data_IF_929626056245
#
_entry.id   IF_929626056245
#
_cell.length_a   1.000
_cell.length_b   1.000
_cell.length_c   1.000
_cell.angle_alpha   90.00
_cell.angle_beta   90.00
_cell.angle_gamma   90.00
#
_symmetry.space_group_name_H-M   'P 1'
#
loop_
_entity.id
_entity.type
_entity.pdbx_description
1 polymer ?
#
# COMPACT_ATOMS: atom_id res chain seq x y z
N UNK A 1 -27.68 -10.20 3.54
CA UNK A 1 -26.58 -8.93 3.14
C UNK A 1 -25.30 -9.05 3.81
N UNK A 2 -24.33 -8.75 3.38
CA UNK A 2 -23.06 -8.51 3.89
C UNK A 2 -23.16 -7.00 4.69
N UNK A 3 -22.52 -7.07 6.26
CA UNK A 3 -22.75 -5.84 6.81
C UNK A 3 -22.08 -4.71 6.44
N UNK A 4 -20.69 -5.59 5.81
CA UNK A 4 -19.94 -4.37 5.44
C UNK A 4 -19.60 -4.05 4.09
N UNK A 5 -19.43 -2.73 3.67
CA UNK A 5 -19.44 -2.86 1.94
C UNK A 5 -18.27 -1.99 1.65
N UNK A 6 -17.52 -1.77 2.53
CA UNK A 6 -16.06 -0.95 2.46
C UNK A 6 -15.32 -0.69 3.38
N UNK A 7 -14.11 -0.98 3.66
CA UNK A 7 -12.47 -0.77 4.70
C UNK A 7 -11.59 0.23 3.97
N UNK A 8 -11.01 1.03 4.85
CA UNK A 8 -10.38 2.01 4.42
C UNK A 8 -8.60 1.07 4.38
N UNK A 9 -7.85 1.20 3.03
CA UNK A 9 -6.66 0.63 3.43
C UNK A 9 -5.22 1.53 3.64
N UNK A 10 -4.36 1.63 3.17
CA UNK A 10 -2.79 2.25 3.70
C UNK A 10 -3.26 4.17 2.33
N UNK A 11 -4.07 3.39 1.41
CA UNK A 11 -3.91 4.46 0.00
C UNK A 11 -4.80 4.73 -0.48
N UNK A 12 -6.08 4.09 0.37
CA UNK A 12 -7.25 4.70 0.04
C UNK A 12 -8.31 3.86 0.14
N UNK A 13 -9.39 2.89 -0.37
CA UNK A 13 -10.65 2.16 0.15
C UNK A 13 -11.16 0.86 -1.01
N UNK A 14 -11.19 -0.05 0.09
CA UNK A 14 -11.53 -1.26 -0.83
C UNK A 14 -13.10 -1.58 -0.59
N UNK A 15 -13.70 -1.36 -1.71
CA UNK A 15 -15.12 -1.42 -2.03
C UNK A 15 -15.70 -2.69 -2.67
N UNK A 16 -16.61 -3.27 -1.36
CA UNK A 16 -17.00 -5.09 -2.05
C UNK A 16 -18.30 -3.88 -2.58
N UNK A 17 -18.48 -4.72 -4.22
CA UNK A 17 -19.84 -5.16 -4.85
C UNK A 17 -20.05 -6.49 -4.69
N UNK A 18 -21.27 -6.73 -5.72
CA UNK A 18 -21.96 -8.04 -5.62
C UNK A 18 -21.18 -9.33 -5.59
N UNK A 19 -20.05 -9.10 -6.97
CA UNK A 19 -19.57 -9.64 -7.95
C UNK A 19 -17.68 -9.61 -7.78
N UNK A 20 -17.54 -8.11 -7.40
CA UNK A 20 -15.78 -7.86 -7.31
C UNK A 20 -15.47 -7.16 -6.02
N UNK A 21 -14.68 -7.01 -6.06
CA UNK A 21 -13.77 -6.17 -4.74
C UNK A 21 -12.78 -5.24 -5.55
N UNK A 22 -13.13 -3.56 -5.41
CA UNK A 22 -13.00 -2.62 -6.37
C UNK A 22 -11.56 -2.12 -5.06
N UNK A 23 -10.16 -1.82 -5.28
CA UNK A 23 -9.49 -1.47 -4.61
C UNK A 23 -9.32 0.22 -4.82
N UNK A 24 -9.90 1.33 -4.71
CA UNK A 24 -9.46 2.60 -5.31
C UNK A 24 -8.20 3.47 -4.58
N UNK A 25 -7.43 3.44 -5.48
CA UNK A 25 -6.04 3.69 -4.29
C UNK A 25 -6.28 4.88 -5.43
N UNK A 26 -5.82 6.18 -4.02
CA UNK A 26 -5.40 7.38 -4.50
C UNK A 26 -4.22 8.27 -4.08
N UNK A 27 -3.58 8.29 -5.01
CA UNK A 27 -2.03 9.01 -4.55
C UNK A 27 -2.27 10.39 -3.68
N UNK A 28 -3.38 11.04 -3.98
CA UNK A 28 -3.68 12.54 -3.72
C UNK A 28 -4.18 12.07 -1.98
N UNK A 29 -5.26 10.92 -1.92
CA UNK A 29 -5.71 10.81 -0.59
C UNK A 29 -4.58 9.72 -0.03
N UNK A 30 -3.89 9.22 -0.20
CA UNK A 30 -2.46 8.86 0.29
C UNK A 30 -1.50 10.13 1.34
N UNK A 31 -1.12 11.14 0.50
CA UNK A 31 -0.68 12.73 0.90
C UNK A 31 -1.92 13.13 2.00
N UNK A 32 -2.92 13.40 1.91
CA UNK A 32 -3.92 13.73 2.64
C UNK A 32 -3.87 12.93 3.92
N UNK A 33 -3.65 11.73 3.32
CA UNK A 33 -3.50 10.84 5.18
C UNK A 33 -2.58 11.05 5.36
N UNK A 34 -1.65 11.07 5.28
CA UNK A 34 0.31 11.20 5.04
C UNK A 34 0.52 13.05 6.48
N UNK A 35 -0.33 14.26 5.52
CA UNK A 35 -0.80 14.94 6.40
C UNK A 35 -1.38 14.62 7.84
N UNK A 36 -2.13 14.42 7.36
CA UNK A 36 -3.34 14.02 8.52
C UNK A 36 -2.89 13.43 9.71
N UNK A 37 -2.25 12.08 9.55
CA UNK A 37 -1.70 11.16 10.42
C UNK A 37 -0.58 11.26 10.97
N UNK A 38 0.87 12.17 10.33
CA UNK A 38 2.06 12.53 10.99
C UNK A 38 2.04 14.25 10.86
N UNK A 39 0.90 14.72 10.58
CA UNK A 39 1.53 16.64 10.81
C UNK A 39 0.34 16.91 11.89
N UNK A 40 -0.48 16.43 11.68
CA UNK A 40 -1.73 16.68 13.20
C UNK A 40 -1.95 16.25 14.33
N UNK A 41 -0.66 15.15 14.21
CA UNK A 41 -0.36 14.20 15.51
C UNK A 41 0.89 14.98 16.30
N UNK A 42 1.25 16.04 16.11
CA UNK A 42 1.56 17.08 16.68
C UNK A 42 3.09 17.07 17.51
N UNK A 43 3.68 15.72 17.30
CA UNK A 43 4.46 15.13 18.08
C UNK A 43 5.74 15.22 17.16
N UNK A 44 6.67 15.72 17.55
CA UNK A 44 8.33 16.45 16.98
C UNK A 44 8.34 15.63 15.87
N UNK A 45 8.71 14.25 15.96
CA UNK A 45 9.00 12.98 15.12
C UNK A 45 8.38 12.66 14.11
N UNK A 46 7.24 13.02 14.14
CA UNK A 46 6.09 12.91 13.02
C UNK A 46 5.85 13.92 12.18
N UNK A 47 6.13 15.40 12.63
CA UNK A 47 6.55 16.35 12.07
C UNK A 47 7.68 16.39 11.29
N UNK A 48 8.74 15.57 11.70
CA UNK A 48 10.41 15.93 11.04
C UNK A 48 10.15 14.86 10.02
N UNK A 49 9.59 13.02 10.06
CA UNK A 49 9.47 12.48 9.24
C UNK A 49 8.54 13.24 7.87
N UNK A 50 7.45 13.89 8.28
CA UNK A 50 6.83 14.34 6.85
C UNK A 50 7.69 15.26 6.36
N UNK A 51 8.22 16.19 6.88
CA UNK A 51 9.36 17.41 6.20
C UNK A 51 10.18 16.55 5.58
N UNK A 52 11.02 15.69 6.21
CA UNK A 52 11.93 15.02 5.39
C UNK A 52 11.21 14.03 4.05
N UNK A 53 10.29 13.58 4.32
CA UNK A 53 9.45 12.88 3.07
C UNK A 53 8.89 13.94 1.92
N UNK A 54 8.94 15.04 2.43
CA UNK A 54 8.37 15.79 1.50
C UNK A 54 9.82 16.74 0.26
N UNK A 55 10.89 16.73 1.25
CA UNK A 55 12.44 17.31 1.06
C UNK A 55 13.30 16.00 0.37
N UNK A 56 12.64 15.03 0.45
CA UNK A 56 13.45 13.92 -0.15
C UNK A 56 13.05 13.72 -1.68
N UNK A 57 12.39 13.90 -2.29
CA UNK A 57 11.83 14.30 -3.74
C UNK A 57 12.99 15.45 -4.58
N UNK A 58 12.99 17.00 -4.04
CA UNK A 58 13.79 17.96 -4.58
C UNK A 58 14.66 17.49 -4.63
N UNK A 59 15.81 16.94 -3.25
CA UNK A 59 16.91 16.44 -2.94
C UNK A 59 17.52 15.44 -3.88
N UNK A 60 16.48 14.78 -4.32
CA UNK A 60 16.69 13.25 -5.25
C UNK A 60 16.74 14.19 -6.37
N UNK A 61 16.16 14.91 -6.61
CA UNK A 61 16.21 15.06 -8.13
C UNK A 61 17.27 16.36 -8.07
N UNK A 62 17.36 17.29 -7.65
CA UNK A 62 19.02 17.71 -7.18
C UNK A 62 19.93 16.87 -7.09
N UNK A 63 20.03 15.63 -7.09
CA UNK A 63 21.20 14.46 -7.11
C UNK A 63 21.62 14.15 -8.87
N UNK A 64 20.46 13.95 -8.67
CA UNK A 64 20.35 13.36 -10.17
C UNK A 64 21.10 14.36 -11.25
N UNK A 65 20.23 15.45 -11.05
CA UNK A 65 20.99 16.68 -11.84
C UNK A 65 22.60 16.96 -11.63
N UNK A 66 22.80 17.21 -10.64
CA UNK A 66 24.42 17.27 -10.56
C UNK A 66 25.36 15.91 -11.14
N UNK A 67 24.55 14.76 -10.78
CA UNK A 67 25.45 13.73 -11.21
C UNK A 67 25.83 13.55 -13.18
N UNK A 68 24.51 13.82 -13.56
CA UNK A 68 23.99 14.39 -14.73
C UNK A 68 25.45 15.20 -15.89
N UNK A 69 25.74 16.43 -14.59
CA UNK A 69 26.47 17.67 -15.03
C UNK A 69 27.62 17.18 -14.68
N UNK A 70 28.08 16.36 -13.63
CA UNK A 70 29.59 15.78 -13.24
C UNK A 70 29.85 14.59 -14.48
N UNK A 71 28.90 13.83 -15.52
CA UNK A 71 29.00 12.94 -16.12
C UNK A 71 29.14 11.55 -15.73
N UNK A 72 28.81 11.26 -14.14
CA UNK A 72 29.02 10.32 -13.43
C UNK A 72 27.90 9.40 -13.84
N UNK A 73 27.72 8.93 -14.81
CA UNK A 73 26.58 7.96 -15.41
C UNK A 73 26.65 6.50 -14.65
N UNK A 74 27.89 5.75 -14.46
CA UNK A 74 27.80 4.89 -13.58
C UNK A 74 26.95 4.90 -11.70
N UNK A 75 26.83 5.85 -11.13
CA UNK A 75 26.06 6.10 -10.44
C UNK A 75 24.58 6.37 -10.56
N UNK A 76 24.01 6.75 -12.05
CA UNK A 76 22.66 6.77 -12.39
C UNK A 76 22.69 5.54 -12.73
N UNK A 77 23.36 4.57 -13.52
CA UNK A 77 23.10 3.69 -13.70
C UNK A 77 22.94 2.61 -12.62
N UNK A 78 23.93 2.61 -11.64
CA UNK A 78 24.07 2.02 -9.94
C UNK A 78 22.46 2.47 -9.55
N UNK A 79 21.58 3.30 -9.51
CA UNK A 79 20.68 4.03 -9.20
C UNK A 79 19.37 3.40 -9.95
N UNK A 80 19.33 3.47 -11.33
CA UNK A 80 18.05 3.09 -12.12
C UNK A 80 18.31 1.81 -11.99
N UNK A 81 19.46 0.59 -11.93
CA UNK A 81 19.38 -0.58 -11.78
C UNK A 81 18.84 -1.37 -10.60
N UNK A 82 19.19 -0.11 -8.94
CA UNK A 82 18.41 -0.54 -8.11
C UNK A 82 16.74 -0.43 -7.80
N UNK A 83 16.49 0.73 -8.18
CA UNK A 83 15.05 0.93 -8.60
C UNK A 83 14.29 -0.16 -9.83
N UNK A 84 15.25 -0.72 -10.72
CA UNK A 84 14.32 -1.61 -11.45
C UNK A 84 14.34 -2.89 -10.81
N UNK A 85 15.21 -3.12 -10.01
CA UNK A 85 15.50 -4.66 -9.17
C UNK A 85 14.49 -4.34 -7.96
N UNK A 86 14.39 -3.39 -7.51
CA UNK A 86 12.68 -3.17 -6.48
C UNK A 86 11.29 -2.86 -6.69
N UNK A 87 11.58 -2.95 -8.35
CA UNK A 87 10.14 -2.56 -9.28
C UNK A 87 10.18 -4.46 -9.59
N UNK A 88 10.86 -4.32 -9.71
CA UNK A 88 10.77 -6.14 -10.35
C UNK A 88 10.49 -7.46 -8.73
N UNK A 89 10.84 -6.98 -7.81
CA UNK A 89 11.21 -7.44 -6.66
C UNK A 89 9.46 -7.34 -5.83
N UNK A 90 8.96 -5.92 -6.10
CA UNK A 90 7.28 -5.43 -5.97
C UNK A 90 6.38 -6.10 -6.51
N UNK A 91 6.85 -6.06 -7.96
CA UNK A 91 6.19 -6.99 -8.88
C UNK A 91 5.49 -8.14 -8.67
N UNK A 92 6.83 -9.34 -8.33
CA UNK A 92 6.60 -10.06 -8.25
C UNK A 92 6.12 -10.29 -6.33
N UNK A 93 6.35 -9.32 -5.54
CA UNK A 93 5.38 -9.42 -4.49
C UNK A 93 4.24 -9.21 -4.39
N UNK A 94 3.47 -8.77 -5.73
CA UNK A 94 1.92 -8.74 -6.21
C UNK A 94 1.39 -7.75 -5.66
N UNK A 95 2.15 -6.21 -5.88
CA UNK A 95 1.69 -5.34 -5.47
C UNK A 95 1.39 -4.01 -6.41
N UNK A 96 1.42 -4.91 -7.96
CA UNK A 96 0.63 -4.47 -9.35
C UNK A 96 -0.67 -5.13 -9.31
N UNK A 97 -1.29 -5.35 -8.68
CA UNK A 97 -2.59 -6.25 -9.05
C UNK A 97 -3.21 -5.38 -9.49
N UNK A 98 -4.57 -6.01 -10.57
CA UNK A 98 -5.52 -5.10 -11.01
C UNK A 98 -6.78 -4.83 -10.00
N UNK A 99 -7.23 -3.30 -10.31
CA UNK A 99 -8.06 -2.68 -9.28
C UNK A 99 -9.40 -3.27 -8.95
N UNK A 100 -9.41 -4.19 -9.86
CA UNK A 100 -10.90 -4.90 -9.85
C UNK A 100 -10.42 -6.53 -9.57
N UNK A 101 -10.83 -7.26 -8.77
CA UNK A 101 -10.78 -8.75 -8.16
C UNK A 101 -12.01 -9.29 -8.18
N UNK A 102 -12.74 -9.88 -8.94
CA UNK A 102 -13.52 -11.17 -9.16
C UNK A 102 -14.02 -11.90 -8.19
N UNK A 103 -14.50 -11.71 -7.08
CA UNK A 103 -15.17 -12.97 -5.74
C UNK A 103 -15.24 -13.83 -6.22
N UNK A 104 -15.52 -14.42 -7.06
CA UNK A 104 -15.69 -15.89 -7.32
C UNK A 104 -14.40 -16.19 -7.85
N UNK A 105 -13.31 -15.39 -8.16
CA UNK A 105 -11.97 -16.22 -8.57
C UNK A 105 -10.79 -16.02 -7.32
N UNK A 106 -11.19 -15.79 -6.01
CA UNK A 106 -10.49 -15.66 -5.31
C UNK A 106 -10.60 -17.42 -4.26
N UNK A 107 -9.36 -17.77 -4.13
CA UNK A 107 -9.02 -18.66 -4.02
C UNK A 107 -8.60 -18.66 -2.11
N UNK A 108 -8.20 -17.52 -2.02
CA UNK A 108 -7.54 -17.71 -0.29
C UNK A 108 -7.49 -16.11 0.33
N UNK A 109 -7.93 -15.61 1.21
CA UNK A 109 -7.44 -14.61 1.79
C UNK A 109 -6.08 -14.80 3.24
N UNK A 110 -5.25 -14.29 3.11
CA UNK A 110 -4.36 -14.43 4.30
C UNK A 110 -4.27 -13.45 4.82
N UNK A 111 -4.98 -12.75 6.58
CA UNK A 111 -4.76 -11.81 7.16
C UNK A 111 -3.30 -11.98 7.69
N UNK A 112 -1.91 -11.36 7.99
CA UNK A 112 -1.28 -11.08 8.63
C UNK A 112 -0.95 -9.98 9.77
N UNK A 113 -0.48 -10.22 10.31
CA UNK A 113 -0.78 -8.86 11.42
C UNK A 113 0.31 -8.28 11.51
N UNK A 114 0.75 -6.99 11.42
CA UNK A 114 1.60 -5.96 11.85
C UNK A 114 1.90 -6.19 13.38
N UNK A 115 3.27 -6.39 13.29
CA UNK A 115 4.15 -5.60 14.45
C UNK A 115 4.52 -4.05 14.68
N UNK A 116 3.60 -3.20 15.96
CA UNK A 116 3.37 -2.37 15.73
C UNK A 116 4.92 -1.72 16.10
N UNK A 117 5.22 -0.58 15.36
CA UNK A 117 6.29 0.04 14.95
C UNK A 117 7.45 -0.40 14.13
N UNK A 118 6.80 -1.23 13.52
CA UNK A 118 7.74 -2.41 12.62
C UNK A 118 7.47 -2.59 11.01
N UNK A 119 6.03 -3.18 10.98
CA UNK A 119 5.33 -3.55 9.75
C UNK A 119 3.88 -3.54 9.79
N UNK A 120 3.70 -3.46 8.90
CA UNK A 120 2.19 -2.82 8.88
C UNK A 120 1.05 -4.04 8.96
N UNK A 121 -0.20 -3.62 9.22
CA UNK A 121 -1.01 -5.28 8.74
C UNK A 121 -1.40 -5.38 7.66
N UNK A 122 -1.43 -6.39 6.79
CA UNK A 122 -1.78 -6.59 5.73
C UNK A 122 -2.86 -7.96 5.23
N UNK A 123 -3.63 -7.50 4.13
CA UNK A 123 -4.20 -8.97 3.40
C UNK A 123 -3.45 -9.50 2.08
N UNK A 124 -3.47 -10.71 1.94
CA UNK A 124 -3.38 -11.26 0.75
C UNK A 124 -4.03 -11.78 0.19
N UNK A 125 -4.57 -11.20 -0.93
CA UNK A 125 -5.44 -11.96 -1.51
C UNK A 125 -4.85 -12.87 -2.53
N UNK A 126 -5.09 -14.17 -2.82
CA UNK A 126 -4.50 -15.04 -3.79
C UNK A 126 -6.16 -15.20 -4.42
N UNK A 127 -5.80 -14.83 -5.87
CA UNK A 127 -7.05 -15.20 -6.87
C UNK A 127 -6.64 -16.19 -8.35
N UNK A 128 -6.96 -16.72 -8.82
CA UNK A 128 -6.98 -17.37 -10.31
C UNK A 128 -7.71 -16.47 -11.30
N UNK A 129 -7.33 -15.89 -12.16
CA UNK A 129 -7.79 -14.68 -13.16
C UNK A 129 -7.25 -15.34 -14.73
N UNK A 130 -8.25 -15.85 -15.65
CA UNK A 130 -7.98 -16.11 -17.17
C UNK A 130 -6.44 -17.46 -17.01
N UNK A 131 -6.50 -18.43 -16.06
CA UNK A 131 -5.90 -19.17 -15.99
C UNK A 131 -4.33 -19.11 -15.35
N UNK A 132 -4.22 -17.72 -14.87
CA UNK A 132 -3.13 -17.43 -13.86
C UNK A 132 -3.62 -17.21 -12.82
N UNK A 133 -3.11 -17.95 -11.64
CA UNK A 133 -2.27 -17.32 -10.30
C UNK A 133 -1.77 -16.11 -10.03
N UNK A 134 -2.75 -15.22 -8.92
CA UNK A 134 -2.10 -14.09 -9.12
C UNK A 134 -1.90 -13.88 -7.03
N UNK A 135 -1.24 -12.74 -6.91
CA UNK A 135 -1.54 -12.24 -5.65
C UNK A 135 -1.19 -10.81 -5.25
N UNK A 136 -2.76 -10.63 -4.73
CA UNK A 136 -2.38 -8.72 -4.32
C UNK A 136 -2.15 -8.83 -2.75
N UNK A 137 -1.28 -7.82 -2.26
CA UNK A 137 -1.13 -7.13 -1.36
C UNK A 137 -1.72 -6.28 -0.89
N UNK A 138 -2.57 -6.41 -0.28
CA UNK A 138 -3.72 -4.63 0.39
C UNK A 138 -2.92 -4.35 1.70
N UNK A 139 -1.98 -3.44 1.72
CA UNK A 139 -1.81 -2.90 3.33
C UNK A 139 -2.63 -2.17 3.83
N UNK A 140 -2.97 -2.40 4.82
CA UNK A 140 -3.98 -1.69 5.89
C UNK A 140 -3.25 -0.61 6.15
N UNK A 141 -3.91 0.18 7.07
CA UNK A 141 -3.54 0.83 7.71
C UNK A 141 -2.31 1.12 9.18
N UNK A 142 -1.74 1.93 9.02
CA UNK A 142 -0.05 1.31 10.24
C UNK A 142 -1.42 1.35 11.58
N UNK A 143 -0.62 0.44 12.48
CA UNK A 143 -1.40 0.24 14.03
C UNK A 143 -1.24 1.25 15.17
N UNK A 144 -0.49 3.30 14.27
CA UNK A 144 -0.31 4.35 14.77
C UNK A 144 -1.73 5.03 14.27
N UNK A 145 -2.49 4.37 13.91
CA UNK A 145 -3.78 4.93 13.21
C UNK A 145 -4.54 4.92 15.16
N UNK A 146 -5.39 5.79 15.49
CA UNK A 146 -6.94 6.09 16.38
C UNK A 146 -7.85 5.28 15.38
N UNK A 147 -8.54 4.21 16.00
CA UNK A 147 -9.50 3.18 15.84
C UNK A 147 -9.14 2.27 14.52
N UNK A 148 -8.32 1.41 14.56
CA UNK A 148 -7.88 0.80 14.07
C UNK A 148 -7.85 -0.71 14.17
N UNK A 149 -7.48 -1.17 14.96
CA UNK A 149 -8.17 -2.60 15.54
C UNK A 149 -9.76 -3.15 15.19
N UNK A 150 -10.63 -2.37 15.42
CA UNK A 150 -11.74 -1.99 14.34
C UNK A 150 -11.82 -2.26 12.95
N UNK A 151 -10.76 -1.57 12.61
CA UNK A 151 -10.42 -1.45 10.57
C UNK A 151 -10.08 -3.13 10.42
N UNK A 152 -9.36 -3.34 11.43
CA UNK A 152 -8.25 -4.74 10.58
C UNK A 152 -9.48 -5.81 10.86
N UNK A 153 -10.14 -5.60 12.12
CA UNK A 153 -10.88 -6.78 11.86
C UNK A 153 -12.48 -6.48 11.59
N UNK A 154 -12.58 -5.33 10.77
CA UNK A 154 -14.03 -5.37 10.13
C UNK A 154 -12.93 -5.59 8.01
N UNK A 155 -12.33 -5.24 8.03
CA UNK A 155 -11.33 -5.73 7.42
C UNK A 155 -11.38 -7.65 6.93
N UNK A 156 -11.42 -8.38 7.68
CA UNK A 156 -11.26 -9.55 8.24
C UNK A 156 -12.93 -10.38 8.07
N UNK A 157 -13.76 -8.94 8.93
CA UNK A 157 -14.89 -10.07 9.12
C UNK A 157 -15.67 -9.67 7.65
N UNK A 158 -15.22 -8.26 6.67
CA UNK A 158 -15.85 -8.68 5.32
C UNK A 158 -15.41 -9.49 4.47
N UNK A 159 -14.37 -10.08 4.28
CA UNK A 159 -14.00 -11.78 3.75
C UNK A 159 -14.73 -12.70 4.35
N UNK A 160 -14.77 -12.76 5.71
CA UNK A 160 -15.47 -13.82 6.45
C UNK A 160 -16.65 -14.23 5.88
N UNK A 161 -17.28 -13.25 6.06
CA UNK A 161 -18.86 -12.87 5.53
C UNK A 161 -19.29 -13.71 3.87
N UNK A 162 -18.10 -13.38 4.02
CA UNK A 162 -18.26 -13.83 2.43
C UNK A 162 -17.94 -15.07 1.92
N UNK A 163 -17.16 -15.78 2.97
CA UNK A 163 -16.59 -17.16 3.15
C UNK A 163 -15.21 -17.37 2.62
N UNK A 164 -14.50 -16.31 2.65
CA UNK A 164 -12.98 -16.10 2.28
C UNK A 164 -11.93 -16.16 3.80
#
# INVERSE_FOLDING_TARGET
>A
MPSIESFPTKRGTARFSEDYVYFQESFSGYINSLYRNYWQRGTWWSSTAFVGHLFAYPIGIWWVVSAVYDGNFLHIAALCGLILVLYVVNYARGFRSPDRIRLDTIEQVSATDGIKGITRPRLVVRYTDGGTTYKRRVNLPSLYTSGREAVYEQARESFTERGF
#
